data_IF_816777477535
#
_entry.id   IF_816777477535
#
_cell.length_a   1.000
_cell.length_b   1.000
_cell.length_c   1.000
_cell.angle_alpha   90.00
_cell.angle_beta   90.00
_cell.angle_gamma   90.00
#
_symmetry.space_group_name_H-M   'P 1'
#
loop_
_entity.id
_entity.type
_entity.pdbx_description
1 polymer ?
#
# COMPACT_ATOMS: atom_id res chain seq x y z
N UNK A 1 -26.42 7.81 32.25
CA UNK A 1 -26.99 7.40 31.17
C UNK A 1 -26.36 6.64 30.32
N UNK A 2 -25.99 5.47 29.90
CA UNK A 2 -25.26 4.57 29.15
C UNK A 2 -25.34 5.43 27.53
N UNK A 3 -24.31 5.92 27.17
CA UNK A 3 -23.52 5.54 25.79
C UNK A 3 -22.11 5.14 25.57
N UNK A 4 -22.15 3.89 25.68
CA UNK A 4 -21.41 3.39 25.09
C UNK A 4 -21.97 3.23 24.01
N UNK A 5 -21.91 4.01 23.04
CA UNK A 5 -21.42 3.24 21.17
C UNK A 5 -20.38 3.08 21.16
N UNK A 6 -19.71 2.31 21.54
CA UNK A 6 -18.52 1.60 20.42
C UNK A 6 -19.32 1.47 18.66
N UNK A 7 -18.66 2.62 18.22
CA UNK A 7 -19.67 2.47 17.25
C UNK A 7 -18.42 1.27 16.31
N UNK A 8 -19.07 0.06 15.72
CA UNK A 8 -18.98 -1.06 15.84
C UNK A 8 -17.18 -0.18 14.77
N UNK A 9 -16.41 -1.03 14.90
CA UNK A 9 -14.85 -1.19 13.89
C UNK A 9 -15.92 -0.99 12.18
N UNK A 10 -15.93 0.17 11.56
CA UNK A 10 -15.99 0.31 10.29
C UNK A 10 -14.75 0.36 9.79
N UNK A 11 -13.94 -0.50 9.64
CA UNK A 11 -12.96 -0.26 9.63
C UNK A 11 -12.28 -0.97 8.32
N UNK A 12 -13.43 -1.42 7.09
CA UNK A 12 -13.42 -2.40 5.74
C UNK A 12 -14.50 -1.88 4.78
N UNK A 13 -13.98 -1.03 3.48
CA UNK A 13 -12.94 -1.22 3.02
C UNK A 13 -12.28 0.34 2.61
N UNK A 14 -11.56 0.91 3.01
CA UNK A 14 -10.97 1.92 2.44
C UNK A 14 -10.06 1.38 1.11
N UNK A 15 -10.65 2.54 -0.05
CA UNK A 15 -10.55 2.29 -1.35
C UNK A 15 -9.50 3.25 -1.66
N UNK A 16 -8.51 2.87 -2.71
CA UNK A 16 -7.29 3.63 -3.28
C UNK A 16 -7.11 4.03 -4.36
N UNK A 17 -6.49 4.41 -5.02
CA UNK A 17 -6.08 4.38 -7.02
C UNK A 17 -4.98 5.51 -6.88
N UNK A 18 -4.48 5.08 -8.22
CA UNK A 18 -3.54 6.17 -8.70
C UNK A 18 -3.85 7.18 -8.96
N UNK A 19 -3.04 8.31 -8.81
CA UNK A 19 -3.71 9.50 -9.96
C UNK A 19 -1.78 10.05 -10.39
N UNK A 20 -2.01 11.00 -11.08
CA UNK A 20 -0.66 11.40 -12.01
C UNK A 20 -1.12 13.51 -12.28
N UNK A 21 0.38 13.83 -11.84
CA UNK A 21 0.06 15.45 -11.66
C UNK A 21 0.70 15.70 -13.30
N UNK A 22 1.12 17.22 -13.31
CA UNK A 22 1.79 17.97 -14.64
C UNK A 22 3.07 17.41 -14.68
N UNK A 23 3.65 16.95 -13.82
CA UNK A 23 5.19 16.31 -13.74
C UNK A 23 5.53 14.78 -14.00
N UNK A 24 4.09 14.39 -14.49
CA UNK A 24 3.98 12.93 -14.71
C UNK A 24 4.31 11.66 -13.39
N UNK A 25 4.77 12.67 -12.31
CA UNK A 25 4.37 11.58 -10.86
C UNK A 25 3.27 10.99 -10.44
N UNK A 26 3.01 10.08 -10.26
CA UNK A 26 2.23 9.06 -9.70
C UNK A 26 2.22 8.79 -8.36
N UNK A 27 1.21 9.49 -8.04
CA UNK A 27 0.66 9.47 -6.24
C UNK A 27 -0.74 8.39 -6.29
N UNK A 28 -0.75 7.57 -4.98
CA UNK A 28 -1.88 7.13 -4.87
C UNK A 28 -2.83 8.10 -3.86
N UNK A 29 -3.82 7.90 -3.76
CA UNK A 29 -4.86 8.41 -2.95
C UNK A 29 -5.77 7.46 -2.49
N UNK A 30 -5.85 7.20 -0.94
CA UNK A 30 -6.54 6.51 -0.55
C UNK A 30 -7.64 7.25 0.44
N UNK A 31 -8.96 6.77 -0.58
CA UNK A 31 -10.33 7.18 0.31
C UNK A 31 -10.69 6.46 0.91
N UNK A 32 -11.31 7.53 2.21
CA UNK A 32 -12.53 6.93 3.14
C UNK A 32 -13.95 6.81 2.61
N UNK A 33 -14.59 5.69 2.95
CA UNK A 33 -15.90 5.54 2.24
C UNK A 33 -16.88 6.49 2.51
N UNK A 34 -16.67 7.47 3.12
CA UNK A 34 -17.75 8.67 3.00
C UNK A 34 -17.68 9.46 2.32
N UNK A 35 -16.26 9.64 1.82
CA UNK A 35 -15.59 10.80 0.80
C UNK A 35 -15.62 10.42 -0.85
N UNK A 36 -15.41 11.41 -1.68
CA UNK A 36 -15.40 11.53 -2.61
C UNK A 36 -14.62 10.27 -3.62
N UNK A 37 -15.30 9.17 -3.88
CA UNK A 37 -14.15 8.34 -4.54
C UNK A 37 -14.90 8.18 -6.27
N UNK A 38 -13.85 8.74 -6.54
CA UNK A 38 -14.21 8.29 -8.51
C UNK A 38 -15.23 7.21 -8.82
N UNK A 39 -16.20 7.57 -9.60
CA UNK A 39 -17.05 6.10 -10.20
C UNK A 39 -16.25 4.75 -10.82
N UNK A 40 -15.25 5.45 -11.51
CA UNK A 40 -14.87 4.01 -12.27
C UNK A 40 -13.51 3.62 -11.20
N UNK A 41 -13.30 3.84 -9.95
CA UNK A 41 -12.44 3.40 -8.94
C UNK A 41 -13.10 2.47 -8.62
N UNK A 42 -12.26 0.74 -8.50
CA UNK A 42 -12.57 -0.31 -8.14
C UNK A 42 -13.05 -0.55 -6.59
N UNK A 43 -13.90 -0.54 -5.82
CA UNK A 43 -14.22 -0.76 -4.36
C UNK A 43 -12.70 -2.20 -3.98
N UNK A 44 -12.95 -1.42 -2.51
CA UNK A 44 -11.85 -2.69 -1.82
C UNK A 44 -10.74 -2.94 -1.81
N UNK A 45 -9.84 -1.77 -2.87
CA UNK A 45 -8.51 -1.67 -2.94
C UNK A 45 -8.10 -0.98 -1.34
N UNK A 46 -7.12 -1.18 -0.46
CA UNK A 46 -6.38 -0.36 -0.32
C UNK A 46 -4.95 -0.14 -0.44
N UNK A 47 -4.22 0.90 0.17
CA UNK A 47 -2.81 1.47 -0.25
C UNK A 47 -2.07 0.28 -0.64
N UNK A 48 -1.74 -0.68 -0.03
CA UNK A 48 -1.17 -1.83 0.49
C UNK A 48 -1.26 -3.23 -0.69
N UNK A 49 -2.42 -2.87 -1.53
CA UNK A 49 -2.81 -3.43 -2.66
C UNK A 49 -2.08 -2.91 -3.85
N UNK A 50 -2.10 -1.10 -3.97
CA UNK A 50 -1.83 -0.91 -5.31
C UNK A 50 -0.12 -0.69 -4.85
N UNK A 51 0.16 -0.71 -3.95
CA UNK A 51 2.05 -1.09 -3.95
C UNK A 51 2.76 -1.89 -4.82
N UNK A 52 3.86 -1.95 -5.02
CA UNK A 52 4.56 -2.81 -5.88
C UNK A 52 4.55 -3.28 -7.42
N UNK A 53 5.51 -3.68 -7.92
CA UNK A 53 5.58 -4.59 -9.18
C UNK A 53 4.75 -5.32 -9.84
N UNK A 54 4.87 -5.94 -11.04
CA UNK A 54 3.77 -6.77 -11.66
C UNK A 54 3.73 -8.26 -10.90
N UNK A 55 2.39 -8.62 -10.23
CA UNK A 55 2.08 -9.65 -10.14
C UNK A 55 2.29 -10.47 -10.93
N UNK A 56 2.92 -11.54 -10.59
CA UNK A 56 3.29 -12.84 -11.32
C UNK A 56 1.53 -13.71 -11.67
N UNK A 57 0.74 -13.21 -10.54
CA UNK A 57 -0.92 -14.07 -10.88
C UNK A 57 -1.71 -13.12 -11.39
N UNK A 58 -2.21 -12.82 -12.79
CA UNK A 58 -2.61 -12.06 -13.44
C UNK A 58 -4.33 -12.21 -13.37
N UNK A 59 -4.93 -13.28 -11.89
CA UNK A 59 -5.83 -13.32 -12.00
C UNK A 59 -6.76 -12.43 -10.51
N UNK A 60 -5.84 -11.79 -9.65
CA UNK A 60 -6.32 -11.14 -8.76
C UNK A 60 -6.32 -9.59 -9.10
N UNK A 61 -7.63 -8.78 -8.93
CA UNK A 61 -7.56 -7.56 -8.64
C UNK A 61 -7.07 -6.72 -9.47
N UNK A 62 -8.07 -5.78 -9.78
CA UNK A 62 -7.90 -4.53 -10.90
C UNK A 62 -6.83 -3.87 -10.82
N UNK A 63 -5.61 -4.24 -10.33
CA UNK A 63 -4.25 -3.37 -9.72
C UNK A 63 -3.34 -3.08 -11.11
N UNK A 64 -2.62 -2.50 -11.52
CA UNK A 64 -1.66 -1.86 -13.16
C UNK A 64 -0.35 -2.05 -12.42
N UNK A 65 0.07 -3.59 -13.27
CA UNK A 65 1.44 -4.20 -13.36
C UNK A 65 2.60 -3.67 -13.75
N UNK A 66 3.49 -2.61 -12.83
CA UNK A 66 4.69 -1.97 -13.26
C UNK A 66 5.14 -2.38 -12.63
N UNK A 67 6.89 -2.30 -13.02
CA UNK A 67 8.64 -2.03 -11.71
C UNK A 67 8.59 -0.75 -11.61
N UNK A 68 9.28 -1.02 -10.59
CA UNK A 68 10.01 0.23 -9.86
C UNK A 68 11.23 0.23 -10.22
N UNK A 69 11.88 1.18 -10.01
CA UNK A 69 13.22 1.63 -10.54
C UNK A 69 14.56 0.38 -9.30
N UNK A 70 14.92 0.58 -8.84
CA UNK A 70 16.62 0.37 -8.16
C UNK A 70 16.58 1.13 -7.11
N UNK A 71 16.31 2.76 -7.85
CA UNK A 71 16.41 4.20 -6.67
C UNK A 71 15.11 3.98 -5.78
N UNK A 72 14.22 3.61 -6.57
CA UNK A 72 13.02 3.59 -5.77
C UNK A 72 12.65 2.28 -5.20
N UNK A 73 13.16 1.11 -5.12
CA UNK A 73 13.80 0.12 -4.23
C UNK A 73 14.50 0.54 -2.81
N UNK A 74 15.42 1.04 -3.47
CA UNK A 74 16.24 1.79 -1.91
C UNK A 74 15.20 2.72 -0.98
N UNK A 75 14.54 3.26 -1.68
CA UNK A 75 13.72 4.24 -1.05
C UNK A 75 12.20 3.47 -0.02
N UNK A 76 11.73 2.31 -0.80
CA UNK A 76 10.82 1.55 -0.47
C UNK A 76 11.79 0.91 0.84
N UNK A 77 13.09 0.05 0.90
CA UNK A 77 13.53 -0.27 1.67
C UNK A 77 14.24 0.27 2.67
N UNK A 78 14.37 1.59 2.78
CA UNK A 78 15.35 2.11 3.52
C UNK A 78 14.35 2.92 5.32
N UNK A 79 12.96 2.77 5.03
CA UNK A 79 12.24 2.87 6.10
C UNK A 79 10.87 2.27 6.57
N UNK A 80 10.40 0.80 5.55
CA UNK A 80 9.57 -0.08 5.38
C UNK A 80 9.76 -1.83 6.01
N UNK A 81 11.43 -1.87 5.88
CA UNK A 81 11.86 -2.93 6.39
C UNK A 81 12.58 -2.47 7.95
N UNK A 82 12.17 -3.40 8.81
CA UNK A 82 12.60 -3.67 10.35
C UNK A 82 13.34 -4.97 9.85
N UNK A 83 15.04 -4.69 10.76
CA UNK A 83 16.18 -5.33 10.05
C UNK A 83 16.17 -6.82 9.78
N UNK A 84 16.84 -7.12 9.13
CA UNK A 84 17.18 -8.62 7.82
C UNK A 84 17.39 -9.41 9.14
N UNK A 85 16.82 -10.21 9.06
CA UNK A 85 16.63 -11.65 9.82
C UNK A 85 17.22 -13.05 8.87
N UNK A 86 17.79 -13.50 9.48
CA UNK A 86 17.71 -14.90 9.16
C UNK A 86 16.60 -15.77 9.12
N UNK A 87 15.85 -16.25 8.17
CA UNK A 87 14.97 -16.99 8.26
C UNK A 87 14.49 -17.72 9.54
N UNK A 88 15.63 -18.38 10.46
CA UNK A 88 15.23 -19.00 11.80
C UNK A 88 15.35 -18.05 12.13
N UNK A 89 15.57 -16.78 12.38
CA UNK A 89 15.03 -15.60 13.95
C UNK A 89 13.96 -15.36 13.60
N UNK A 90 13.07 -15.62 12.90
CA UNK A 90 11.66 -14.87 12.54
C UNK A 90 10.27 -15.77 13.51
N UNK A 91 10.57 -15.11 14.40
CA UNK A 91 9.45 -15.24 15.67
C UNK A 91 7.44 -15.19 15.43
N UNK A 92 7.83 -13.66 14.49
CA UNK A 92 6.54 -14.02 13.78
C UNK A 92 6.06 -13.76 12.24
N UNK A 93 5.05 -14.74 11.78
CA UNK A 93 5.02 -14.64 10.31
C UNK A 93 3.96 -14.02 10.08
N UNK A 94 3.96 -12.76 9.83
CA UNK A 94 2.89 -11.46 9.49
C UNK A 94 3.80 -10.59 8.38
N UNK A 95 3.25 -10.81 6.84
CA UNK A 95 3.74 -9.98 5.90
C UNK A 95 5.54 -9.39 5.84
N UNK A 96 6.17 -10.35 4.95
CA UNK A 96 7.23 -10.22 4.57
C UNK A 96 8.01 -9.96 3.28
N UNK A 97 8.83 -9.27 2.86
CA UNK A 97 9.74 -9.44 1.74
C UNK A 97 11.14 -10.43 2.23
N UNK A 98 11.12 -11.41 1.35
CA UNK A 98 11.69 -12.15 0.98
C UNK A 98 12.75 -11.82 0.46
N UNK A 99 14.12 -12.38 0.69
CA UNK A 99 15.44 -12.13 -0.24
C UNK A 99 15.56 -14.02 -0.85
N UNK A 100 16.19 -13.76 -2.28
CA UNK A 100 16.53 -15.14 -2.84
C UNK A 100 18.19 -14.60 -3.34
N UNK A 101 18.66 -15.58 -3.23
CA UNK A 101 19.90 -15.49 -4.33
C UNK A 101 19.61 -15.57 -5.85
N UNK A 102 19.38 -14.58 -6.52
CA UNK A 102 19.03 -14.41 -7.92
C UNK A 102 19.34 -15.25 -8.62
N UNK A 103 20.80 -15.48 -8.50
CA UNK A 103 20.96 -16.87 -9.85
C UNK A 103 19.92 -18.23 -9.48
N UNK A 104 19.71 -17.89 -9.00
CA UNK A 104 18.53 -19.56 -8.32
C UNK A 104 16.86 -19.02 -8.93
N UNK A 105 16.71 -17.88 -8.88
CA UNK A 105 15.16 -17.38 -9.57
C UNK A 105 14.51 -18.80 -9.98
N UNK A 106 14.81 -19.31 -10.63
CA UNK A 106 13.89 -20.52 -11.81
C UNK A 106 13.81 -21.71 -10.86
N UNK A 107 14.77 -22.17 -9.82
CA UNK A 107 14.69 -23.27 -8.54
C UNK A 107 13.38 -22.78 -7.35
N UNK A 108 13.79 -21.40 -7.60
CA UNK A 108 12.92 -20.48 -6.03
C UNK A 108 10.98 -20.55 -7.02
N UNK A 109 11.23 -19.97 -7.96
CA UNK A 109 9.81 -20.21 -8.38
C UNK A 109 9.26 -22.05 -8.63
N UNK A 110 9.93 -22.80 -9.09
CA UNK A 110 9.72 -24.12 -9.31
C UNK A 110 9.28 -24.57 -7.76
N UNK A 111 9.74 -24.33 -6.57
CA UNK A 111 9.32 -24.68 -4.99
C UNK A 111 8.30 -23.95 -5.07
N UNK A 112 8.11 -22.75 -5.24
CA UNK A 112 6.94 -22.29 -5.34
C UNK A 112 5.56 -22.64 -5.62
N UNK A 113 5.98 -23.58 -6.99
CA UNK A 113 4.78 -23.67 -7.91
C UNK A 113 4.04 -24.86 -6.91
N UNK A 114 5.89 -25.89 -6.69
CA UNK A 114 5.27 -27.35 -5.97
C UNK A 114 4.39 -26.94 -4.63
N UNK A 115 4.94 -26.24 -3.76
CA UNK A 115 4.15 -25.54 -2.56
C UNK A 115 3.35 -25.09 -2.95
N UNK A 116 2.49 -24.81 -3.93
CA UNK A 116 1.68 -23.65 -4.39
C UNK A 116 1.43 -22.31 -3.33
N UNK A 117 2.36 -22.02 -3.24
CA UNK A 117 2.66 -20.63 -2.85
C UNK A 117 2.58 -19.37 -3.38
N UNK A 118 1.72 -18.46 -3.48
CA UNK A 118 1.31 -17.53 -4.55
C UNK A 118 2.57 -16.64 -3.95
N UNK A 119 3.76 -16.24 -5.38
CA UNK A 119 4.38 -15.04 -5.47
C UNK A 119 3.27 -13.64 -5.60
N UNK A 120 2.84 -12.61 -4.58
CA UNK A 120 2.14 -11.43 -4.20
C UNK A 120 2.76 -10.75 -5.23
N UNK A 121 4.03 -10.33 -5.37
CA UNK A 121 4.64 -9.08 -6.11
C UNK A 121 6.22 -9.71 -6.05
N UNK A 122 7.00 -9.14 -7.28
CA UNK A 122 7.74 -9.27 -7.88
C UNK A 122 8.50 -7.49 -7.18
N UNK A 123 8.94 -7.32 -6.28
CA UNK A 123 9.73 -5.88 -6.35
C UNK A 123 11.05 -6.17 -6.38
N UNK A 124 11.88 -6.33 -6.86
CA UNK A 124 13.32 -6.41 -7.61
C UNK A 124 13.64 -7.96 -7.97
N UNK A 125 13.89 -7.93 -8.97
CA UNK A 125 14.32 -9.49 -9.66
C UNK A 125 15.83 -9.48 -9.46
N UNK A 126 16.39 -8.12 -9.77
CA UNK A 126 18.07 -7.39 -9.80
C UNK A 126 18.57 -7.74 -8.19
N UNK A 127 17.54 -7.77 -7.31
CA UNK A 127 17.87 -8.17 -5.82
C UNK A 127 17.69 -9.49 -5.47
N UNK A 128 16.60 -9.60 -6.18
CA UNK A 128 15.66 -11.07 -5.54
C UNK A 128 15.05 -10.82 -4.92
N UNK A 129 14.28 -9.98 -4.63
CA UNK A 129 13.16 -9.52 -3.52
C UNK A 129 11.63 -10.05 -4.03
N UNK A 130 11.14 -10.32 -2.93
CA UNK A 130 9.46 -10.89 -3.14
C UNK A 130 8.67 -10.85 -1.96
N UNK A 131 7.44 -10.57 -2.35
CA UNK A 131 6.52 -11.11 -1.41
C UNK A 131 5.43 -12.02 -1.68
N UNK A 132 5.51 -13.10 -0.68
CA UNK A 132 5.31 -14.50 -0.88
C UNK A 132 4.52 -14.71 0.40
N UNK A 133 3.81 -15.57 0.00
CA UNK A 133 2.45 -15.84 0.69
C UNK A 133 2.95 -17.46 1.16
N UNK A 134 3.38 -17.50 2.47
CA UNK A 134 4.05 -18.64 3.24
C UNK A 134 3.40 -19.26 4.01
N UNK A 135 1.61 -18.33 4.47
CA UNK A 135 1.00 -19.31 5.63
C UNK A 135 0.58 -20.84 5.78
N UNK A 136 0.83 -21.17 4.37
CA UNK A 136 0.79 -22.76 4.33
C UNK A 136 2.15 -23.62 4.81
N UNK A 137 3.01 -22.75 5.21
CA UNK A 137 4.57 -23.57 5.81
C UNK A 137 4.73 -23.37 7.19
N UNK A 138 3.61 -22.44 7.47
CA UNK A 138 3.57 -21.97 9.24
C UNK A 138 3.44 -22.69 10.21
N UNK A 139 3.63 -23.49 11.26
CA UNK A 139 2.88 -24.21 11.95
C UNK A 139 2.61 -23.22 13.68
N UNK A 140 1.53 -23.32 14.14
CA UNK A 140 1.31 -22.48 15.28
C UNK A 140 1.33 -23.62 16.36
N UNK A 141 2.00 -23.18 17.01
CA UNK A 141 2.50 -23.74 18.49
C UNK A 141 1.90 -23.01 19.55
N UNK A 142 0.86 -23.52 20.16
CA UNK A 142 0.53 -22.83 21.51
C UNK A 142 1.16 -23.34 22.80
N UNK A 143 1.94 -24.49 23.07
CA UNK A 143 2.61 -24.69 24.45
C UNK A 143 4.38 -24.30 24.81
N UNK A 144 4.71 -24.41 25.44
CA UNK A 144 4.46 -23.13 26.29
C UNK A 144 3.51 -21.92 26.45
N UNK A 145 4.64 -21.39 25.52
CA UNK A 145 3.86 -19.99 24.90
C UNK A 145 3.61 -20.39 23.35
N UNK A 146 2.39 -19.52 22.92
CA UNK A 146 1.67 -18.94 21.47
C UNK A 146 3.01 -18.90 20.72
N UNK A 147 3.46 -19.32 19.57
CA UNK A 147 4.45 -19.39 18.85
C UNK A 147 4.47 -19.40 17.31
N UNK A 148 4.37 -18.80 16.18
CA UNK A 148 4.67 -19.39 14.88
C UNK A 148 5.59 -19.63 14.42
N UNK A 149 6.32 -20.91 13.60
CA UNK A 149 7.65 -21.28 13.90
C UNK A 149 7.27 -22.08 11.92
N UNK A 150 8.05 -22.33 10.88
CA UNK A 150 8.15 -22.72 9.89
C UNK A 150 8.35 -24.16 10.03
N UNK A 151 7.06 -24.87 9.62
CA UNK A 151 7.37 -25.97 9.61
C UNK A 151 8.19 -26.82 8.88
N UNK A 152 8.90 -27.75 9.12
CA UNK A 152 10.08 -28.85 9.08
C UNK A 152 10.06 -29.55 7.68
N UNK A 153 8.84 -29.77 7.31
CA UNK A 153 8.21 -30.42 6.28
C UNK A 153 8.04 -29.64 4.66
N UNK A 154 7.74 -28.27 4.76
CA UNK A 154 7.50 -27.21 4.03
C UNK A 154 8.48 -26.94 2.92
N UNK A 155 7.57 -26.51 1.95
CA UNK A 155 8.92 -26.33 0.93
C UNK A 155 9.47 -25.28 1.23
N UNK A 156 9.21 -24.00 1.90
CA UNK A 156 9.83 -22.64 2.56
C UNK A 156 11.19 -22.98 3.46
N UNK A 157 10.98 -24.84 4.58
CA UNK A 157 12.55 -25.31 4.70
C UNK A 157 12.83 -26.12 3.84
N UNK A 158 12.50 -25.63 2.69
CA UNK A 158 13.36 -26.84 2.09
C UNK A 158 14.10 -25.67 0.90
N UNK A 159 13.67 -24.62 0.67
CA UNK A 159 14.15 -23.07 0.44
C UNK A 159 15.07 -22.52 1.46
N UNK A 160 15.41 -22.44 2.53
CA UNK A 160 15.88 -21.92 3.58
C UNK A 160 16.99 -22.99 3.63
N UNK A 161 16.90 -24.64 3.49
CA UNK A 161 18.11 -25.51 3.90
C UNK A 161 18.61 -25.62 2.82
N UNK A 162 18.23 -25.65 1.15
CA UNK A 162 19.01 -25.34 0.28
C UNK A 162 19.39 -24.32 -0.01
N UNK A 163 19.75 -23.20 0.69
CA UNK A 163 20.15 -21.53 0.11
C UNK A 163 19.56 -20.84 -0.40
N UNK A 164 18.06 -21.02 -1.10
CA UNK A 164 17.82 -20.40 -1.83
C UNK A 164 17.22 -19.08 -1.12
N UNK A 165 16.67 -19.20 -0.33
CA UNK A 165 16.36 -17.82 0.88
C UNK A 165 17.12 -17.82 1.80
N UNK A 166 17.69 -16.36 1.71
CA UNK A 166 18.79 -16.06 2.09
C UNK A 166 18.70 -15.02 3.09
N UNK A 167 17.37 -14.35 2.84
CA UNK A 167 16.98 -13.08 4.24
C UNK A 167 15.81 -12.92 4.07
N UNK A 168 15.25 -12.42 5.32
CA UNK A 168 13.99 -12.33 5.44
C UNK A 168 13.74 -10.59 5.80
N UNK A 169 12.70 -9.60 5.82
CA UNK A 169 12.24 -8.39 5.98
C UNK A 169 11.39 -8.36 6.73
N UNK A 170 11.05 -7.50 8.10
CA UNK A 170 9.65 -7.55 8.29
C UNK A 170 8.97 -6.20 7.66
N UNK A 171 8.02 -6.03 7.57
CA UNK A 171 7.58 -4.90 6.26
C UNK A 171 6.23 -4.22 7.34
N UNK A 172 6.65 -3.15 7.46
CA UNK A 172 5.72 -2.40 8.68
C UNK A 172 4.48 -2.17 7.91
N UNK A 173 3.53 -1.88 8.59
CA UNK A 173 1.98 -1.73 8.59
C UNK A 173 1.39 -0.59 7.85
N UNK A 174 1.45 -0.79 6.42
CA UNK A 174 0.95 0.62 5.40
C UNK A 174 -0.09 0.77 6.30
N UNK A 175 -0.73 1.79 7.07
CA UNK A 175 -1.56 2.45 7.66
C UNK A 175 -1.75 4.03 7.99
N UNK A 176 -3.20 4.27 7.81
CA UNK A 176 -2.59 5.99 7.92
C UNK A 176 -3.72 6.15 8.60
N UNK A 177 -3.93 6.96 10.17
CA UNK A 177 -5.00 7.05 10.99
C UNK A 177 -4.90 8.56 10.94
N UNK A 178 -6.05 8.95 10.84
CA UNK A 178 -6.73 10.32 11.03
C UNK A 178 -8.08 10.85 12.30
N UNK A 179 -7.52 11.64 12.78
CA UNK A 179 -8.34 11.71 14.08
C UNK A 179 -8.21 13.81 14.13
N UNK A 180 -9.97 14.06 14.86
CA UNK A 180 -9.88 15.56 14.62
C UNK A 180 -9.55 16.13 15.88
N UNK A 181 -8.55 17.15 16.20
CA UNK A 181 -7.98 17.64 17.22
C UNK A 181 -8.68 18.60 17.13
N UNK A 182 -9.71 18.79 17.86
CA UNK A 182 -11.24 19.80 18.63
C UNK A 182 -10.54 21.21 18.97
N UNK A 183 -9.05 20.72 19.85
CA UNK A 183 -8.37 22.24 20.38
C UNK A 183 -7.92 23.17 19.27
N UNK A 184 -7.11 22.36 18.37
CA UNK A 184 -6.91 23.14 16.71
C UNK A 184 -7.76 23.41 15.85
N UNK A 185 -9.03 22.35 16.24
CA UNK A 185 -10.07 22.85 14.92
C UNK A 185 -9.18 21.77 13.47
N UNK A 186 -8.42 21.20 13.48
CA UNK A 186 -8.09 20.67 12.31
C UNK A 186 -7.92 18.94 12.52
N UNK A 187 -7.64 18.68 11.21
CA UNK A 187 -7.08 17.09 11.17
C UNK A 187 -5.62 16.99 11.54
N UNK A 188 -5.43 15.58 12.19
CA UNK A 188 -4.19 15.38 12.24
C UNK A 188 -3.76 14.11 11.75
N UNK A 189 -3.11 13.71 11.35
CA UNK A 189 -2.57 12.15 10.73
C UNK A 189 -1.61 11.65 10.98
N UNK A 190 -0.95 10.13 11.02
CA UNK A 190 -0.55 10.06 11.85
C UNK A 190 -0.26 8.42 10.80
N UNK A 191 1.20 8.04 10.43
CA UNK A 191 1.08 6.83 10.18
C UNK A 191 2.73 6.42 10.54
N UNK A 192 3.11 4.88 10.57
CA UNK A 192 4.11 4.52 10.46
C UNK A 192 5.64 4.40 9.36
N UNK A 193 4.91 5.04 8.67
CA UNK A 193 5.97 4.64 7.38
C UNK A 193 5.99 6.32 6.97
N UNK A 194 7.03 6.70 6.56
CA UNK A 194 7.74 7.68 5.42
C UNK A 194 8.46 7.62 4.71
N UNK A 195 8.53 6.57 4.25
CA UNK A 195 9.37 6.69 2.22
C UNK A 195 8.54 5.73 1.90
N UNK A 196 8.02 6.42 0.54
CA UNK A 196 7.46 4.87 -0.60
C UNK A 196 8.27 5.82 -1.87
N UNK A 197 7.97 5.00 -2.90
CA UNK A 197 8.55 5.71 -4.28
C UNK A 197 7.06 6.45 -4.73
N UNK A 198 5.83 6.74 -4.10
CA UNK A 198 4.72 7.48 -4.53
C UNK A 198 4.80 8.58 -3.36
N UNK A 199 4.11 9.36 -4.44
CA UNK A 199 3.52 10.72 -2.83
C UNK A 199 1.71 9.94 -2.77
N UNK A 200 1.70 9.97 -1.50
CA UNK A 200 0.53 9.11 -1.05
C UNK A 200 -0.21 10.32 -0.54
N UNK A 201 -1.95 10.24 -0.93
CA UNK A 201 -2.50 11.32 -0.17
C UNK A 201 -3.55 10.23 0.68
N UNK A 202 -4.14 10.97 1.54
CA UNK A 202 -5.01 10.44 2.92
C UNK A 202 -6.14 11.09 2.42
N UNK A 203 -7.17 10.73 2.64
CA UNK A 203 -8.57 11.14 2.69
C UNK A 203 -8.82 11.19 4.01
N UNK A 204 -9.50 11.91 5.15
CA UNK A 204 -9.90 11.81 6.65
C UNK A 204 -11.35 10.95 6.60
N UNK A 205 -11.87 11.06 7.19
CA UNK A 205 -13.12 10.23 7.63
C UNK A 205 -14.21 10.86 7.12
N UNK A 206 -13.85 12.81 7.49
CA UNK A 206 -14.76 13.84 7.17
C UNK A 206 -14.73 14.40 6.32
N UNK A 207 -15.57 13.77 5.24
CA UNK A 207 -15.44 14.77 3.86
C UNK A 207 -15.59 16.18 3.77
N UNK A 208 -15.45 17.33 4.77
CA UNK A 208 -15.36 18.29 5.08
C UNK A 208 -14.08 18.79 5.28
N UNK A 209 -12.99 17.71 5.34
CA UNK A 209 -11.52 18.24 5.23
C UNK A 209 -10.88 17.59 4.05
N UNK A 210 -10.40 18.08 3.39
CA UNK A 210 -9.46 18.12 2.18
C UNK A 210 -8.28 16.60 2.43
N UNK A 211 -8.06 15.94 1.15
CA UNK A 211 -7.09 14.40 1.37
C UNK A 211 -5.64 15.61 1.34
N UNK A 212 -4.69 15.03 2.51
CA UNK A 212 -4.10 15.22 2.80
C UNK A 212 -2.61 14.84 2.15
N UNK A 213 -1.25 15.08 1.75
CA UNK A 213 -0.34 14.35 1.37
C UNK A 213 0.81 14.05 2.29
N UNK A 214 0.31 12.49 2.72
CA UNK A 214 1.46 12.28 3.77
C UNK A 214 2.64 11.95 3.66
N UNK A 215 3.53 11.15 2.23
CA UNK A 215 4.13 10.99 1.70
C UNK A 215 4.86 11.90 0.84
N UNK A 216 6.37 12.33 0.37
CA UNK A 216 6.79 13.07 -0.26
C UNK A 216 8.00 12.61 -0.58
N UNK A 217 7.92 11.52 -2.17
CA UNK A 217 8.96 10.22 -2.52
C UNK A 217 9.96 11.43 -2.75
N UNK A 218 11.54 10.36 -2.56
CA UNK A 218 12.57 10.89 -2.90
C UNK A 218 12.84 10.88 -4.67
N UNK A 219 12.61 9.75 -5.35
CA UNK A 219 12.69 9.17 -6.80
C UNK A 219 10.68 8.58 -7.27
N UNK A 220 10.21 9.88 -7.42
CA UNK A 220 8.75 9.17 -7.74
C UNK A 220 8.30 8.42 -9.12
N UNK A 221 7.45 7.28 -8.67
CA UNK A 221 7.30 7.01 -9.99
C UNK A 221 6.73 8.05 -10.98
N UNK A 222 6.81 7.22 -12.64
CA UNK A 222 6.53 8.35 -13.28
C UNK A 222 5.64 7.51 -14.06
N UNK A 223 4.63 8.08 -15.01
CA UNK A 223 3.57 7.49 -15.69
C UNK A 223 4.11 7.03 -16.90
N UNK A 224 5.38 6.93 -17.22
CA UNK A 224 6.10 6.50 -18.24
C UNK A 224 6.61 4.98 -17.57
N UNK A 225 6.95 4.42 -16.38
CA UNK A 225 6.77 3.03 -15.86
C UNK A 225 5.64 2.61 -16.01
N UNK A 226 4.36 2.96 -16.15
CA UNK A 226 2.82 2.59 -16.37
C UNK A 226 2.80 1.90 -17.86
N UNK A 227 1.82 0.52 -17.91
CA UNK A 227 2.08 0.68 -19.46
C UNK A 227 0.96 1.60 -19.61
N UNK A 228 1.18 1.25 -21.47
CA UNK A 228 -0.12 2.72 -21.98
C UNK A 228 -0.95 1.99 -21.79
N UNK A 229 -1.49 0.71 -22.09
CA UNK A 229 -2.92 0.21 -21.92
C UNK A 229 -3.54 0.54 -20.75
N UNK A 230 -2.77 0.68 -19.37
CA UNK A 230 -3.40 0.95 -18.35
C UNK A 230 -3.03 2.87 -18.02
N UNK A 231 -2.50 3.40 -18.56
CA UNK A 231 -2.90 4.61 -17.99
C UNK A 231 -4.09 5.35 -18.39
N UNK A 232 -4.80 5.51 -19.30
CA UNK A 232 -6.34 5.47 -19.25
C UNK A 232 -7.00 5.63 -17.98
N UNK A 233 -6.52 4.98 -17.05
CA UNK A 233 -7.15 4.42 -15.61
C UNK A 233 -7.11 5.25 -14.39
N UNK A 234 -6.03 6.15 -14.74
CA UNK A 234 -5.31 6.57 -13.96
C UNK A 234 -5.99 8.27 -14.36
N UNK A 235 -5.91 8.85 -13.07
CA UNK A 235 -6.51 10.54 -13.24
C UNK A 235 -5.62 11.21 -12.88
N UNK A 236 -5.89 12.32 -14.31
CA UNK A 236 -4.93 14.01 -14.00
C UNK A 236 -5.04 14.32 -13.16
N UNK A 237 -4.42 15.04 -12.27
CA UNK A 237 -4.36 16.08 -11.63
C UNK A 237 -3.68 17.66 -11.85
N UNK A 238 -4.27 18.62 -12.03
CA UNK A 238 -3.91 20.08 -12.89
C UNK A 238 -3.09 20.23 -11.34
N UNK A 239 -1.38 20.92 -11.95
CA UNK A 239 -0.43 20.69 -10.94
C UNK A 239 0.39 20.17 -10.72
N UNK A 240 1.26 20.41 -9.47
CA UNK A 240 2.48 19.55 -9.48
C UNK A 240 2.33 19.30 -7.60
N UNK A 241 2.57 17.63 -7.72
CA UNK A 241 1.98 17.03 -6.14
C UNK A 241 3.27 17.66 -5.20
N UNK A 242 4.54 17.93 -5.65
CA UNK A 242 5.46 18.81 -4.88
C UNK A 242 4.73 20.06 -4.42
N UNK A 243 4.16 20.24 -4.98
CA UNK A 243 3.26 22.17 -4.27
C UNK A 243 2.04 21.52 -3.96
N UNK A 244 1.52 20.67 -3.82
CA UNK A 244 -0.13 20.69 -3.66
C UNK A 244 0.03 19.74 -2.20
N UNK A 245 -0.14 20.61 -1.18
CA UNK A 245 -0.16 19.20 0.01
C UNK A 245 -1.47 18.96 0.33
N UNK A 246 -2.86 19.94 -0.23
CA UNK A 246 -4.18 19.27 -0.43
C UNK A 246 -4.59 18.95 -1.61
N UNK A 247 -5.75 18.28 -1.54
CA UNK A 247 -6.27 17.63 -2.67
C UNK A 247 -7.86 17.32 -2.85
N UNK A 248 -8.59 18.13 -3.45
CA UNK A 248 -9.87 17.91 -3.81
C UNK A 248 -10.35 16.91 -4.66
N UNK A 249 -10.46 16.06 -5.26
CA UNK A 249 -10.36 14.79 -6.02
C UNK A 249 -11.85 15.23 -6.79
N UNK A 250 -12.72 15.53 -6.06
CA UNK A 250 -14.19 15.43 -6.63
C UNK A 250 -14.46 16.92 -7.60
N UNK A 251 -12.97 18.20 -7.55
CA UNK A 251 -12.68 19.06 -8.35
C UNK A 251 -12.18 18.41 -9.56
N UNK A 252 -11.85 17.18 -9.75
CA UNK A 252 -10.83 16.82 -11.08
C UNK A 252 -11.84 15.75 -11.67
N UNK A 253 -12.44 14.85 -11.10
CA UNK A 253 -12.74 13.57 -11.67
C UNK A 253 -14.57 13.75 -10.98
N UNK A 254 -15.19 13.05 -11.90
CA UNK A 254 -16.98 12.61 -11.19
C UNK A 254 -16.68 11.71 -10.06
N UNK A 255 -17.39 11.59 -8.91
CA UNK A 255 -17.11 10.97 -7.67
C UNK A 255 -18.48 10.65 -7.29
N UNK A 256 -18.28 9.43 -6.32
CA UNK A 256 -19.82 8.87 -5.87
C UNK A 256 -19.53 9.35 -4.08
N UNK A 257 -20.63 9.36 -3.68
CA UNK A 257 -20.28 9.73 -2.23
C UNK A 257 -21.34 8.82 -1.74
N UNK A 258 -20.97 8.76 0.00
CA UNK A 258 -22.27 7.68 0.67
C UNK A 258 -23.42 9.08 1.19
N UNK A 259 -24.19 8.57 1.16
CA UNK A 259 -26.16 9.29 0.87
C UNK A 259 -25.82 10.08 2.22
N UNK A 260 -25.40 11.25 1.91
CA UNK A 260 -26.02 12.55 2.89
C UNK A 260 -26.73 13.20 2.52
N UNK A 261 -27.92 14.04 2.94
CA UNK A 261 -29.83 13.84 1.99
C UNK A 261 -29.12 15.58 2.14
N UNK A 262 -28.44 16.00 1.96
CA UNK A 262 -27.99 17.11 1.40
C UNK A 262 -26.90 17.70 1.26
N UNK A 263 -26.15 17.21 0.13
CA UNK A 263 -24.85 16.72 -0.28
C UNK A 263 -25.07 17.67 -1.81
N UNK A 264 -23.69 18.44 -2.20
CA UNK A 264 -23.46 19.13 -3.35
C UNK A 264 -21.66 19.67 -3.08
N UNK A 265 -21.32 19.41 -4.59
CA UNK A 265 -20.44 19.76 -4.88
C UNK A 265 -20.23 21.04 -4.37
N UNK A 266 -21.14 21.97 -4.09
CA UNK A 266 -20.49 23.65 -3.71
C UNK A 266 -20.42 23.52 -2.57
N UNK A 267 -20.84 22.87 -1.62
CA UNK A 267 -20.34 22.43 -0.16
C UNK A 267 -18.93 21.84 0.28
N UNK A 268 -17.90 20.93 -0.72
CA UNK A 268 -17.00 20.46 -0.28
C UNK A 268 -16.21 21.73 -0.52
N UNK A 269 -15.08 21.78 0.39
CA UNK A 269 -13.91 22.52 0.25
C UNK A 269 -12.99 22.33 -0.76
N UNK A 270 -12.35 23.35 -1.28
CA UNK A 270 -12.33 23.78 -2.30
C UNK A 270 -10.61 23.85 -1.83
N UNK A 271 -9.32 23.41 -3.02
CA UNK A 271 -8.20 23.28 -2.69
C UNK A 271 -7.73 24.75 -1.90
N UNK A 272 -8.30 25.60 -3.24
CA UNK A 272 -8.07 27.45 -2.87
C UNK A 272 -8.42 27.36 -1.48
N UNK A 273 -8.84 27.42 -0.71
CA UNK A 273 -9.48 27.51 0.63
C UNK A 273 -8.43 26.89 1.80
N UNK A 274 -7.52 26.66 1.36
CA UNK A 274 -6.00 25.47 2.19
C UNK A 274 -4.69 26.08 1.89
N UNK A 275 -4.58 27.29 0.89
CA UNK A 275 -3.40 28.08 0.61
C UNK A 275 -3.74 29.09 1.68
N UNK A 276 -2.35 28.92 2.36
CA UNK A 276 -1.99 30.11 3.04
C UNK A 276 -2.33 31.61 2.44
N UNK A 277 -2.55 32.33 2.72
CA UNK A 277 -2.42 33.99 1.81
C UNK A 277 -1.74 34.77 3.04
#
# INVERSE_FOLDING_TARGET
MKTDKEYPATHSMSTAWYMVDDDDNVAIIEYNENGPVPWDVPEGEGISSLLFGPNTNEDLLPRIPFAITEEQVDDFLSDLIEYPRAPDDVERWSRYVVQIDPTRTEEFYACCREGGLPINTQISKRRGLYIVNFSSCIKEIYEPTYRKVIDEQSVMRQMVDSGILTTIYDLKFFDVESEYNKAEGRMEFSTEFKTMPYYIYVQPYWVAHLAKRMITPHHPVKLSQVPENFRHRIHRIPGRFADKEYLQIAQHTPCRFEESPNFSLSTLPREEDYIPT
#
